data_IF_629876114197
#
_entry.id   IF_629876114197
#
_cell.length_a   1.000
_cell.length_b   1.000
_cell.length_c   1.000
_cell.angle_alpha   90.00
_cell.angle_beta   90.00
_cell.angle_gamma   90.00
#
_symmetry.space_group_name_H-M   'P 1'
#
loop_
_entity.id
_entity.type
_entity.pdbx_description
1 polymer ?
#
# COMPACT_ATOMS: atom_id res chain seq x y z
N UNK A 1 28.63 -26.12 -8.74
CA UNK A 1 28.35 -24.69 -9.87
C UNK A 1 27.68 -23.33 -9.58
N UNK A 2 28.50 -22.12 -8.92
CA UNK A 2 27.13 -21.20 -8.16
C UNK A 2 26.82 -20.14 -9.08
N UNK A 3 25.33 -19.46 -9.13
CA UNK A 3 25.15 -18.73 -10.24
C UNK A 3 24.49 -17.81 -9.29
N UNK A 4 25.17 -16.67 -9.93
CA UNK A 4 24.69 -14.99 -9.31
C UNK A 4 23.88 -14.08 -10.44
N UNK A 5 22.69 -13.84 -10.08
CA UNK A 5 22.16 -12.81 -10.61
C UNK A 5 22.45 -10.89 -10.22
N UNK A 6 22.91 -10.47 -11.21
CA UNK A 6 22.97 -9.08 -11.26
C UNK A 6 22.08 -8.29 -11.96
N UNK A 7 22.22 -7.37 -11.73
CA UNK A 7 21.73 -6.10 -12.39
C UNK A 7 22.39 -5.33 -13.52
N UNK A 8 21.63 -5.45 -14.68
CA UNK A 8 22.00 -4.91 -15.79
C UNK A 8 22.63 -3.10 -15.69
N UNK A 9 23.96 -2.91 -15.83
CA UNK A 9 24.07 -1.41 -16.05
C UNK A 9 25.67 -1.75 -17.20
N UNK A 10 24.97 -0.12 -17.90
CA UNK A 10 25.54 -0.48 -19.18
C UNK A 10 27.36 0.58 -18.31
N UNK A 11 28.25 -0.01 -19.32
CA UNK A 11 29.61 -0.15 -18.99
C UNK A 11 30.13 -1.45 -17.91
N UNK A 12 29.40 -1.70 -17.22
CA UNK A 12 29.62 -2.77 -15.84
C UNK A 12 29.34 -4.16 -16.20
N UNK A 13 27.68 -4.37 -16.64
CA UNK A 13 27.23 -5.36 -17.53
C UNK A 13 28.76 -6.68 -18.06
N UNK A 14 29.33 -6.05 -19.08
CA UNK A 14 30.42 -6.70 -19.85
C UNK A 14 31.51 -7.35 -18.85
N UNK A 15 32.47 -6.48 -17.50
CA UNK A 15 33.00 -6.73 -16.92
C UNK A 15 33.00 -7.79 -15.55
N UNK A 16 31.97 -7.70 -15.34
CA UNK A 16 31.71 -8.52 -14.60
C UNK A 16 31.58 -10.18 -14.57
N UNK A 17 30.78 -10.56 -15.79
CA UNK A 17 30.71 -12.30 -16.32
C UNK A 17 32.52 -12.41 -16.86
N UNK A 18 32.72 -11.63 -17.19
CA UNK A 18 34.32 -11.57 -17.73
C UNK A 18 35.06 -12.26 -17.01
N UNK A 19 34.95 -11.90 -15.77
CA UNK A 19 35.90 -11.78 -14.41
C UNK A 19 35.50 -13.05 -13.90
N UNK A 20 34.10 -13.45 -13.49
CA UNK A 20 33.41 -14.83 -12.78
C UNK A 20 33.61 -16.20 -13.99
N UNK A 21 33.36 -15.89 -15.08
CA UNK A 21 33.89 -17.12 -15.60
C UNK A 21 35.36 -17.83 -15.43
N UNK A 22 36.37 -17.40 -14.63
CA UNK A 22 37.79 -17.95 -14.41
C UNK A 22 37.20 -18.43 -13.11
N UNK A 23 36.44 -18.18 -12.67
CA UNK A 23 35.79 -18.87 -11.10
C UNK A 23 34.94 -19.89 -11.24
N UNK A 24 34.24 -20.22 -12.67
CA UNK A 24 33.36 -21.51 -12.97
C UNK A 24 31.87 -21.00 -12.17
N UNK A 25 31.80 -19.39 -12.57
CA UNK A 25 30.21 -18.91 -11.73
C UNK A 25 29.89 -17.99 -12.61
N UNK A 26 28.64 -18.76 -13.28
CA UNK A 26 27.70 -18.26 -13.95
C UNK A 26 26.95 -17.35 -13.89
N UNK A 27 26.86 -16.44 -14.52
CA UNK A 27 25.98 -14.87 -14.38
C UNK A 27 24.67 -14.68 -15.00
N UNK A 28 23.86 -14.42 -14.12
CA UNK A 28 22.50 -13.99 -15.06
C UNK A 28 21.93 -12.64 -15.01
N UNK A 29 21.22 -11.66 -16.03
CA UNK A 29 21.01 -10.16 -15.92
C UNK A 29 19.31 -10.12 -15.83
N UNK A 30 19.01 -9.42 -14.36
CA UNK A 30 18.48 -8.70 -14.02
C UNK A 30 17.74 -7.50 -15.10
N UNK A 31 16.55 -7.11 -15.31
CA UNK A 31 16.16 -6.03 -15.89
C UNK A 31 15.41 -5.44 -15.08
N UNK A 32 15.78 -4.55 -14.54
CA UNK A 32 15.04 -3.34 -13.23
C UNK A 32 13.46 -2.80 -14.04
N UNK A 33 13.42 -2.89 -15.14
CA UNK A 33 12.65 -2.29 -15.77
C UNK A 33 11.17 -3.15 -16.13
N UNK A 34 10.80 -4.01 -15.89
CA UNK A 34 9.78 -4.79 -15.91
C UNK A 34 8.74 -4.65 -16.05
N UNK A 35 7.43 -4.35 -16.76
CA UNK A 35 6.55 -3.58 -16.72
C UNK A 35 5.48 -3.87 -15.61
N UNK A 36 5.77 -4.81 -15.18
CA UNK A 36 4.92 -5.01 -13.67
C UNK A 36 5.37 -4.31 -12.58
N UNK A 37 6.78 -4.17 -12.72
CA UNK A 37 7.31 -3.05 -11.36
C UNK A 37 7.25 -1.68 -11.88
N UNK A 38 7.23 -1.17 -12.69
CA UNK A 38 7.14 0.15 -13.19
C UNK A 38 5.51 0.60 -12.51
N UNK A 39 4.93 -0.65 -13.71
CA UNK A 39 3.03 -0.44 -13.24
C UNK A 39 2.43 -0.56 -12.14
N UNK A 40 3.06 -1.54 -10.78
CA UNK A 40 2.25 -1.94 -10.07
C UNK A 40 3.00 -0.94 -8.79
N UNK A 41 3.60 -0.23 -9.07
CA UNK A 41 4.39 0.89 -7.59
C UNK A 41 3.19 1.73 -7.18
N UNK A 42 1.97 1.23 -6.66
CA UNK A 42 1.06 1.26 -6.12
C UNK A 42 1.77 2.02 -4.92
N UNK A 43 1.90 3.21 -4.32
CA UNK A 43 2.17 3.92 -2.90
C UNK A 43 1.20 3.15 -2.13
N UNK A 44 1.22 2.47 -0.89
CA UNK A 44 0.52 2.22 -0.22
C UNK A 44 -0.55 3.41 0.60
N UNK A 45 -2.06 3.29 -0.51
CA UNK A 45 -2.81 4.43 0.03
C UNK A 45 -2.65 4.63 1.81
N UNK A 46 -2.53 5.84 2.39
CA UNK A 46 -2.36 6.40 3.61
C UNK A 46 -4.15 6.03 4.26
N UNK A 47 -3.70 5.53 5.21
CA UNK A 47 -4.86 4.99 5.99
C UNK A 47 -6.82 5.91 6.00
N UNK A 48 -6.46 7.32 6.12
CA UNK A 48 -7.21 8.33 5.61
C UNK A 48 -7.92 8.24 5.00
N UNK A 49 -6.86 7.85 3.62
CA UNK A 49 -7.72 8.06 2.22
C UNK A 49 -7.57 6.72 1.76
N UNK A 50 -8.21 5.67 2.40
CA UNK A 50 -8.47 4.44 1.77
C UNK A 50 -10.17 4.42 1.86
N UNK A 51 -10.93 3.91 0.93
CA UNK A 51 -11.76 3.36 0.59
C UNK A 51 -12.25 2.06 0.98
N UNK A 52 -13.41 1.45 1.30
CA UNK A 52 -14.31 -0.24 1.27
C UNK A 52 -13.08 -0.68 2.84
N UNK A 53 -13.02 0.22 3.58
CA UNK A 53 -12.56 -0.43 4.89
C UNK A 53 -13.30 -0.27 6.40
N UNK A 54 -12.79 -1.02 6.53
CA UNK A 54 -14.13 -1.33 8.36
C UNK A 54 -13.06 -0.14 9.42
N UNK A 55 -13.95 0.80 10.11
CA UNK A 55 -13.91 1.52 10.91
C UNK A 55 -14.40 1.17 12.21
N UNK A 56 -13.72 2.02 13.01
CA UNK A 56 -13.95 2.17 14.56
C UNK A 56 -14.09 3.22 15.06
N UNK A 57 -15.34 3.88 15.84
CA UNK A 57 -15.23 5.28 16.11
C UNK A 57 -15.74 4.96 17.86
N UNK A 58 -14.64 5.67 18.75
CA UNK A 58 -15.05 4.93 19.90
C UNK A 58 -15.89 6.30 20.80
N UNK A 59 -16.86 6.14 21.37
CA UNK A 59 -17.84 7.09 22.08
C UNK A 59 -16.59 7.87 22.69
N UNK A 60 -16.76 9.20 23.21
CA UNK A 60 -16.18 9.89 24.44
C UNK A 60 -16.90 9.34 25.86
N UNK A 61 -17.63 9.49 25.50
CA UNK A 61 -18.60 9.58 26.73
C UNK A 61 -18.90 8.02 27.67
N UNK A 62 -18.76 7.44 26.60
CA UNK A 62 -19.08 6.09 27.14
C UNK A 62 -18.10 4.93 26.65
N UNK A 63 -18.37 3.37 27.05
CA UNK A 63 -17.22 2.38 26.65
C UNK A 63 -17.74 1.77 25.06
N UNK A 64 -18.58 2.46 24.78
CA UNK A 64 -19.47 1.93 23.26
C UNK A 64 -18.53 2.32 22.39
N UNK A 65 -18.55 1.57 20.95
CA UNK A 65 -17.71 1.69 20.01
C UNK A 65 -18.73 1.63 18.59
N UNK A 66 -18.69 2.21 17.70
CA UNK A 66 -19.12 1.96 16.33
C UNK A 66 -18.49 1.54 15.67
N UNK A 67 -18.73 0.10 14.73
CA UNK A 67 -17.83 -0.21 13.89
C UNK A 67 -18.57 -0.51 12.68
N UNK A 68 -18.37 0.27 11.32
CA UNK A 68 -18.76 0.61 10.08
C UNK A 68 -18.11 0.24 9.14
N UNK A 69 -18.27 -0.05 7.61
CA UNK A 69 -17.59 -0.54 6.79
C UNK A 69 -18.12 0.73 5.65
N UNK A 70 -17.13 1.63 5.01
CA UNK A 70 -17.22 2.63 4.23
C UNK A 70 -16.79 2.40 3.10
N UNK A 71 -17.89 2.97 1.97
CA UNK A 71 -17.42 3.17 0.43
C UNK A 71 -16.28 4.28 0.35
N UNK A 72 -16.74 5.27 0.84
CA UNK A 72 -16.48 6.72 0.64
C UNK A 72 -14.64 6.18 1.52
N UNK A 73 -13.89 7.59 1.40
CA UNK A 73 -12.82 7.57 1.69
C UNK A 73 -13.06 7.91 3.99
N UNK A 74 -12.02 7.06 4.55
CA UNK A 74 -12.02 6.85 5.72
C UNK A 74 -11.83 8.55 6.30
N UNK A 75 -11.66 8.92 6.13
CA UNK A 75 -11.57 10.88 6.90
C UNK A 75 -12.71 11.56 6.60
N UNK A 76 -13.39 11.09 5.07
CA UNK A 76 -14.80 12.29 4.86
C UNK A 76 -15.83 11.72 6.05
N UNK A 77 -15.58 10.20 6.16
CA UNK A 77 -16.79 9.55 7.18
C UNK A 77 -16.29 9.70 8.47
N UNK A 78 -15.13 9.61 8.93
CA UNK A 78 -14.99 10.41 10.06
C UNK A 78 -15.53 12.37 10.55
N UNK A 79 -15.15 13.22 9.56
CA UNK A 79 -15.75 14.14 9.41
C UNK A 79 -17.41 14.18 9.83
N UNK A 80 -17.97 13.15 8.70
CA UNK A 80 -19.46 13.61 8.61
C UNK A 80 -19.89 13.05 10.13
N UNK A 81 -19.32 11.85 11.00
CA UNK A 81 -19.59 11.43 12.17
C UNK A 81 -19.21 12.54 13.13
N UNK A 82 -17.89 13.06 13.15
CA UNK A 82 -17.74 14.37 14.31
C UNK A 82 -18.74 15.52 14.18
N UNK A 83 -19.14 15.71 12.65
CA UNK A 83 -20.38 16.42 12.67
C UNK A 83 -21.87 16.02 13.30
N UNK A 84 -22.24 14.60 12.58
CA UNK A 84 -23.36 14.18 13.33
C UNK A 84 -23.28 14.36 15.30
N UNK A 85 -22.00 14.09 15.54
CA UNK A 85 -22.25 14.13 17.21
C UNK A 85 -22.21 15.40 17.70
N UNK A 86 -21.63 16.16 17.19
CA UNK A 86 -22.13 18.23 17.63
C UNK A 86 -23.76 18.26 17.59
N UNK A 87 -24.07 18.12 15.93
CA UNK A 87 -25.39 18.42 15.77
C UNK A 87 -26.01 17.15 15.56
N UNK A 88 -26.85 16.75 16.48
CA UNK A 88 -27.35 15.41 16.33
C UNK A 88 -28.82 16.02 15.47
N UNK A 89 -28.42 15.51 14.41
CA UNK A 89 -29.98 15.46 13.49
C UNK A 89 -31.21 15.05 13.80
N UNK A 90 -32.10 15.44 14.85
CA UNK A 90 -33.53 14.09 15.10
C UNK A 90 -33.87 14.11 13.49
N UNK A 91 -34.06 13.24 12.50
CA UNK A 91 -34.45 12.69 11.70
C UNK A 91 -34.54 11.14 11.74
N UNK A 92 -35.66 10.72 12.31
CA UNK A 92 -36.68 9.31 11.73
C UNK A 92 -36.04 8.19 12.32
N UNK A 93 -36.93 7.80 13.73
CA UNK A 93 -36.80 6.52 13.87
C UNK A 93 -38.12 6.22 13.10
N UNK A 94 -37.54 5.19 12.38
CA UNK A 94 -37.98 4.38 11.23
C UNK A 94 -38.29 2.84 11.90
N UNK A 95 -39.43 3.33 12.48
CA UNK A 95 -40.14 1.77 12.88
C UNK A 95 -39.84 0.51 11.76
#
# INVERSE_FOLDING_TARGET
>A
MVTVEIPHRNGTSDAIPKTLRGYNIKTFFLSDNNLQRNLLKVRPTEREKRTNCVHRILCAECSVSYVGQTARQLHERIKEHKRHSRFPQESLKKT
#
